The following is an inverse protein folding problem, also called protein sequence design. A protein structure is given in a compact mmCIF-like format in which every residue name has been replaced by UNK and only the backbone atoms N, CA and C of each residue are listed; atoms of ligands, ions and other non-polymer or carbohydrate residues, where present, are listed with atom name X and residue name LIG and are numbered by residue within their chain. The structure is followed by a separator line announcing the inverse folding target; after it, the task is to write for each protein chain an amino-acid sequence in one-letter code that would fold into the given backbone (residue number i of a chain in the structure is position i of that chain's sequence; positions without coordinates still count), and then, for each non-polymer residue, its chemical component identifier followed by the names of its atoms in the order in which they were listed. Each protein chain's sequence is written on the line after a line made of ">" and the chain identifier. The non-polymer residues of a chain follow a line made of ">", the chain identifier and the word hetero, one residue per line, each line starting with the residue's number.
data_IF_697005416675
#
_entry.id   IF_697005416675
#
_cell.length_a   1.000
_cell.length_b   1.000
_cell.length_c   1.000
_cell.angle_alpha   90.00
_cell.angle_beta   90.00
_cell.angle_gamma   90.00
#
_symmetry.space_group_name_H-M   'P 1'
#
loop_
_entity.id
_entity.type
_entity.pdbx_description
1 polymer ?
#
# COMPACT_ATOMS: atom_id res chain seq x y z
N UNK A 1 30.24 27.94 23.93
CA UNK A 1 28.73 27.59 24.00
C UNK A 1 28.93 27.18 25.60
N UNK A 2 28.25 27.90 26.54
CA UNK A 2 28.05 27.82 27.67
C UNK A 2 26.94 26.14 28.29
N UNK A 3 27.24 25.14 28.96
CA UNK A 3 26.18 24.27 29.21
C UNK A 3 25.06 24.66 29.33
N UNK A 4 24.92 25.79 29.66
CA UNK A 4 23.54 26.63 30.19
C UNK A 4 23.01 26.44 28.67
N UNK A 5 23.47 26.96 28.03
CA UNK A 5 22.87 27.12 26.45
C UNK A 5 22.59 26.21 25.56
N UNK A 6 23.29 25.14 25.54
CA UNK A 6 23.28 23.36 25.62
C UNK A 6 22.23 22.87 25.94
N UNK A 7 21.87 23.43 27.16
CA UNK A 7 21.03 22.55 27.69
C UNK A 7 19.50 23.41 27.79
N UNK A 8 19.39 24.33 27.26
CA UNK A 8 18.13 24.95 26.91
C UNK A 8 17.70 24.55 25.51
N UNK A 9 19.22 24.18 24.87
CA UNK A 9 18.10 24.22 23.40
C UNK A 9 17.87 22.79 23.03
N UNK A 10 18.85 21.71 23.67
CA UNK A 10 18.37 20.46 23.86
C UNK A 10 16.86 20.73 24.65
N UNK A 11 16.27 21.24 25.69
CA UNK A 11 15.06 21.10 26.13
C UNK A 11 14.17 22.01 25.22
N UNK A 12 14.49 22.49 24.52
CA UNK A 12 13.62 23.84 23.46
C UNK A 12 13.08 22.78 22.10
N UNK A 13 14.30 21.80 21.90
CA UNK A 13 14.34 20.79 20.78
C UNK A 13 13.38 19.34 21.80
N UNK A 14 13.57 19.10 22.38
CA UNK A 14 12.45 17.86 22.63
C UNK A 14 11.23 18.56 22.84
N UNK A 15 10.95 20.13 23.68
CA UNK A 15 9.57 20.48 23.35
C UNK A 15 8.89 20.70 22.37
N UNK A 16 9.59 21.16 21.44
CA UNK A 16 9.19 21.53 19.97
C UNK A 16 9.23 19.87 19.32
N UNK A 17 9.81 19.01 19.63
CA UNK A 17 9.57 17.75 19.03
C UNK A 17 7.85 17.05 19.64
N UNK A 18 8.17 17.24 20.41
CA UNK A 18 7.14 16.63 20.99
C UNK A 18 5.33 16.94 20.48
N UNK A 19 6.21 18.57 20.79
CA UNK A 19 4.48 19.17 20.32
C UNK A 19 4.36 18.95 18.83
N UNK A 20 5.24 18.75 17.85
CA UNK A 20 5.16 18.37 16.67
C UNK A 20 4.48 17.02 16.43
N UNK A 21 5.27 15.93 16.98
CA UNK A 21 4.57 15.06 17.56
C UNK A 21 3.14 14.83 17.84
N UNK A 22 2.89 15.44 18.81
CA UNK A 22 1.80 15.22 19.80
C UNK A 22 0.46 16.40 18.89
N UNK A 23 0.34 17.59 18.01
CA UNK A 23 -0.11 17.97 17.39
C UNK A 23 0.06 18.26 15.69
N UNK A 24 0.92 17.91 15.30
CA UNK A 24 0.23 17.91 13.89
C UNK A 24 0.33 17.10 13.06
N UNK A 25 -0.58 17.59 12.53
CA UNK A 25 -1.92 16.70 11.77
C UNK A 25 -1.31 15.23 10.33
N UNK A 26 -0.11 15.53 9.97
CA UNK A 26 0.26 14.06 9.55
C UNK A 26 0.57 13.08 10.42
N UNK A 27 0.38 13.09 11.61
CA UNK A 27 0.05 11.99 12.53
C UNK A 27 -0.97 10.83 12.62
N UNK A 28 -1.92 12.22 11.85
CA UNK A 28 -3.72 11.42 12.24
C UNK A 28 -4.21 11.69 13.44
N UNK A 29 -5.19 11.42 13.31
CA UNK A 29 -6.29 11.60 14.40
C UNK A 29 -6.47 10.41 15.30
N UNK A 30 -7.70 10.46 16.14
CA UNK A 30 -8.08 9.41 17.64
C UNK A 30 -9.16 9.26 16.69
N UNK A 31 -9.73 7.46 16.76
CA UNK A 31 -11.17 7.29 16.74
C UNK A 31 -11.89 7.84 17.71
N UNK A 32 -12.86 8.47 17.10
CA UNK A 32 -14.12 8.95 17.82
C UNK A 32 -14.82 7.71 18.60
N UNK A 33 -15.83 8.17 19.23
CA UNK A 33 -16.76 6.88 20.44
C UNK A 33 -17.62 5.93 19.30
N UNK A 34 -17.79 6.44 17.75
CA UNK A 34 -18.61 5.53 17.31
C UNK A 34 -17.79 4.45 16.46
N UNK A 35 -16.51 5.18 15.90
CA UNK A 35 -15.38 4.11 15.52
C UNK A 35 -15.27 3.18 16.54
N UNK A 36 -14.67 3.67 17.87
CA UNK A 36 -14.18 2.90 18.77
C UNK A 36 -14.81 1.67 19.53
N UNK A 37 -16.48 1.99 19.09
CA UNK A 37 -17.41 0.77 19.63
C UNK A 37 -17.24 0.17 18.29
N UNK A 38 -16.70 0.16 16.86
CA UNK A 38 -16.82 -0.86 15.85
C UNK A 38 -15.79 -1.85 15.72
N UNK A 39 -14.43 -0.57 16.26
CA UNK A 39 -13.45 -1.54 16.36
C UNK A 39 -13.35 -2.39 17.68
N UNK A 40 -13.84 -2.30 18.51
CA UNK A 40 -14.24 -3.36 19.81
C UNK A 40 -14.82 -3.98 19.95
N UNK A 41 -15.49 -4.03 18.78
CA UNK A 41 -16.76 -5.44 18.03
C UNK A 41 -15.78 -6.50 16.97
N UNK A 42 -14.93 -5.91 16.43
CA UNK A 42 -14.05 -7.25 15.69
C UNK A 42 -13.90 -7.96 16.60
N UNK A 43 -13.32 -9.11 15.55
CA UNK A 43 -12.70 -10.32 16.59
C UNK A 43 -11.20 -10.23 16.08
N UNK A 44 -10.39 -8.93 15.72
CA UNK A 44 -9.01 -8.63 15.10
C UNK A 44 -8.71 -8.02 16.04
N UNK A 45 -9.95 -6.99 17.02
CA UNK A 45 -8.86 -6.21 18.37
C UNK A 45 -8.98 -6.93 19.31
N UNK A 46 -7.80 -6.82 19.79
CA UNK A 46 -7.88 -7.84 21.36
C UNK A 46 -8.01 -7.22 22.59
N UNK A 47 -8.39 -5.86 22.40
CA UNK A 47 -9.01 -5.09 23.21
C UNK A 47 -7.39 -3.44 23.53
N UNK A 48 -7.24 -3.93 22.74
CA UNK A 48 -5.73 -2.57 22.95
C UNK A 48 -5.39 -2.35 21.47
N UNK A 49 -5.10 -3.46 20.56
CA UNK A 49 -4.32 -3.50 19.48
C UNK A 49 -5.29 -4.17 18.15
N UNK A 50 -5.24 -4.48 17.27
CA UNK A 50 -5.41 -5.18 16.38
C UNK A 50 -4.70 -6.69 15.74
N UNK A 51 -4.76 -7.24 15.76
CA UNK A 51 -3.83 -8.74 15.55
C UNK A 51 -3.79 -9.53 14.11
N UNK A 52 -2.77 -9.69 13.78
CA UNK A 52 -2.84 -10.81 12.68
C UNK A 52 -3.35 -12.23 13.11
N UNK A 53 -3.65 -12.63 11.86
CA UNK A 53 -4.39 -13.89 11.53
C UNK A 53 -3.27 -15.33 12.21
N UNK A 54 -1.91 -14.53 12.02
CA UNK A 54 -1.50 -15.63 12.50
C UNK A 54 0.16 -15.01 13.45
N UNK A 55 0.58 -15.68 14.26
CA UNK A 55 1.63 -14.79 14.99
C UNK A 55 2.85 -14.11 14.13
N UNK A 56 2.70 -12.64 14.01
CA UNK A 56 3.74 -12.00 13.54
C UNK A 56 4.77 -10.87 14.08
N UNK A 57 5.81 -11.43 14.36
CA UNK A 57 6.71 -10.78 14.98
C UNK A 57 7.10 -9.45 13.55
N UNK A 58 7.15 -8.11 13.84
CA UNK A 58 7.81 -7.29 12.56
C UNK A 58 9.03 -7.59 11.93
N UNK A 59 10.08 -7.38 13.01
CA UNK A 59 11.35 -7.75 13.44
C UNK A 59 12.04 -9.34 13.56
N UNK A 60 12.14 -10.18 13.17
CA UNK A 60 12.98 -11.32 13.96
C UNK A 60 14.54 -10.73 14.63
N UNK A 61 14.00 -11.47 15.81
CA UNK A 61 15.50 -10.85 16.62
C UNK A 61 16.60 -12.48 15.71
N UNK A 62 17.21 -11.97 15.12
CA UNK A 62 18.24 -13.04 15.13
C UNK A 62 19.02 -13.00 16.27
N UNK A 63 19.30 -14.44 17.32
CA UNK A 63 19.71 -14.49 18.62
C UNK A 63 21.04 -13.97 18.86
N UNK A 64 21.38 -13.52 18.17
CA UNK A 64 23.31 -13.42 17.62
C UNK A 64 23.49 -11.66 16.94
N UNK A 65 23.32 -11.27 16.61
CA UNK A 65 23.50 -10.00 15.68
C UNK A 65 22.37 -9.07 14.93
N UNK A 66 21.32 -9.00 15.84
CA UNK A 66 20.53 -7.45 15.45
C UNK A 66 21.44 -7.14 16.15
N UNK A 67 22.09 -5.48 15.26
CA UNK A 67 22.11 -4.57 15.66
C UNK A 67 21.00 -3.76 16.16
N UNK A 68 20.52 -3.84 16.83
CA UNK A 68 18.86 -2.74 17.23
C UNK A 68 19.13 -1.45 16.22
N UNK A 69 18.15 -1.48 16.03
CA UNK A 69 17.77 0.00 15.04
C UNK A 69 18.47 1.08 15.60
N UNK A 70 19.29 1.30 15.17
CA UNK A 70 20.51 2.71 16.26
C UNK A 70 19.89 4.16 15.35
N UNK A 71 19.62 5.32 15.56
CA UNK A 71 19.16 6.58 14.99
C UNK A 71 20.47 7.29 14.21
N UNK A 72 21.72 6.49 14.88
CA UNK A 72 22.39 6.77 13.61
C UNK A 72 22.69 5.67 12.76
N UNK A 73 22.41 4.44 12.84
CA UNK A 73 22.23 3.75 11.91
C UNK A 73 21.43 3.68 10.42
N UNK A 74 19.90 4.93 11.13
CA UNK A 74 19.20 5.17 10.29
C UNK A 74 19.14 6.50 9.75
N UNK A 75 20.17 7.07 10.35
CA UNK A 75 20.60 8.57 9.70
C UNK A 75 21.82 8.29 9.10
N UNK A 76 22.25 7.53 8.95
CA UNK A 76 23.45 7.06 7.93
C UNK A 76 22.84 6.09 6.59
N UNK A 77 21.66 5.35 6.89
CA UNK A 77 20.98 4.77 5.89
C UNK A 77 20.15 6.20 5.31
N UNK A 78 20.26 6.96 5.55
CA UNK A 78 19.24 8.01 4.99
C UNK A 78 19.85 8.99 4.41
N UNK A 79 21.44 9.57 4.76
CA UNK A 79 22.34 10.24 4.29
C UNK A 79 23.17 9.47 3.40
N UNK A 80 23.66 8.30 3.69
CA UNK A 80 24.41 8.01 2.94
C UNK A 80 23.50 6.54 2.40
N UNK A 81 23.23 6.16 1.63
CA UNK A 81 22.40 5.02 1.02
C UNK A 81 23.14 4.23 0.47
N UNK A 82 22.85 2.72 1.02
CA UNK A 82 23.84 1.79 0.23
C UNK A 82 23.68 1.53 -1.39
N UNK A 83 24.83 1.43 -2.00
CA UNK A 83 24.81 1.16 -3.85
C UNK A 83 23.86 0.51 -4.24
N UNK A 84 22.47 0.90 -5.29
CA UNK A 84 21.80 0.18 -5.77
C UNK A 84 20.54 0.49 -5.03
N UNK A 85 20.28 1.54 -3.74
CA UNK A 85 18.89 1.46 -3.38
C UNK A 85 18.17 2.31 -4.51
N UNK A 86 18.88 3.08 -5.23
CA UNK A 86 17.94 3.74 -6.14
C UNK A 86 18.27 3.58 -7.17
N UNK A 87 17.70 3.71 -8.49
CA UNK A 87 17.27 3.35 -9.38
C UNK A 87 18.66 4.54 -9.99
N UNK A 88 19.33 4.09 -11.39
CA UNK A 88 20.47 4.89 -11.48
C UNK A 88 20.10 6.19 -12.30
N UNK A 89 18.78 5.77 -13.38
CA UNK A 89 17.77 6.32 -14.07
C UNK A 89 16.36 6.54 -13.85
N UNK A 90 15.98 8.05 -13.53
CA UNK A 90 14.10 8.36 -13.63
C UNK A 90 13.71 6.77 -14.08
N UNK A 91 12.84 6.77 -13.12
CA UNK A 91 12.04 5.79 -13.72
C UNK A 91 10.82 5.89 -14.61
N UNK A 92 10.74 5.28 -16.14
CA UNK A 92 10.24 6.08 -17.05
C UNK A 92 8.47 5.61 -17.11
N UNK A 93 8.36 7.06 -17.45
CA UNK A 93 6.70 7.02 -16.87
C UNK A 93 6.15 7.99 -17.96
N UNK A 94 4.69 8.07 -18.34
CA UNK A 94 4.05 8.84 -18.91
C UNK A 94 2.96 10.07 -18.40
N UNK A 95 2.96 11.12 -19.22
CA UNK A 95 1.93 11.57 -18.77
C UNK A 95 0.59 10.92 -18.58
N UNK A 96 -0.69 11.70 -17.57
CA UNK A 96 -1.61 10.67 -17.77
C UNK A 96 -2.69 11.43 -18.71
N UNK A 97 -2.95 9.94 -19.51
CA UNK A 97 -3.86 10.24 -20.37
C UNK A 97 -5.46 9.89 -19.71
N UNK A 98 -6.38 10.99 -19.67
CA UNK A 98 -7.65 10.55 -18.75
C UNK A 98 -9.23 9.95 -19.69
N UNK A 99 -8.12 10.52 -21.13
CA UNK A 99 -9.32 10.61 -22.00
C UNK A 99 -8.78 8.45 -23.08
N UNK A 100 -7.59 7.80 -22.36
CA UNK A 100 -7.26 6.51 -22.51
C UNK A 100 -7.74 5.79 -21.02
N UNK A 101 -8.27 6.68 -20.33
CA UNK A 101 -8.52 5.72 -19.02
C UNK A 101 -10.54 5.30 -19.16
N UNK A 102 -10.55 4.11 -19.97
CA UNK A 102 -11.85 3.53 -19.95
C UNK A 102 -11.77 2.35 -19.12
N UNK A 103 -13.04 1.45 -19.29
CA UNK A 103 -13.59 0.67 -18.23
C UNK A 103 -12.30 -0.94 -18.24
N UNK A 104 -11.81 -1.24 -17.47
CA UNK A 104 -11.14 -2.27 -17.28
C UNK A 104 -9.38 -1.44 -17.74
N UNK A 105 -9.21 -0.77 -17.36
CA UNK A 105 -8.16 -0.35 -17.19
C UNK A 105 -7.38 0.06 -16.31
N UNK A 106 -5.64 0.15 -15.95
CA UNK A 106 -5.15 0.18 -14.89
C UNK A 106 -3.91 1.26 -15.29
N UNK A 107 -3.99 1.95 -14.33
CA UNK A 107 -2.72 3.04 -14.53
C UNK A 107 -1.91 3.11 -12.94
N UNK A 108 -0.65 2.85 -13.35
CA UNK A 108 0.42 2.79 -11.98
C UNK A 108 0.71 4.09 -11.86
N UNK A 109 0.67 4.82 -10.84
CA UNK A 109 0.99 5.85 -10.66
C UNK A 109 2.28 6.20 -9.56
N UNK A 110 2.81 5.36 -9.09
CA UNK A 110 4.15 5.65 -8.52
C UNK A 110 3.70 4.35 -7.19
N UNK A 111 4.59 4.10 -6.37
CA UNK A 111 4.82 3.66 -5.12
C UNK A 111 3.55 2.14 -5.19
N UNK A 112 2.46 2.32 -3.94
CA UNK A 112 1.17 1.53 -3.95
C UNK A 112 0.05 2.22 -4.87
N UNK A 113 0.35 3.53 -5.20
CA UNK A 113 -1.13 3.89 -5.97
C UNK A 113 -1.65 3.60 -7.64
N UNK A 114 -2.84 2.92 -7.18
CA UNK A 114 -3.69 2.80 -8.64
C UNK A 114 -4.37 3.04 -9.04
N UNK A 115 -4.86 4.13 -10.07
CA UNK A 115 -6.32 4.59 -10.43
C UNK A 115 -6.40 3.53 -11.74
N UNK A 116 -7.79 3.55 -11.11
CA UNK A 116 -8.65 2.46 -12.66
C UNK A 116 -9.82 3.01 -12.83
N UNK A 117 -9.97 2.35 -14.00
CA UNK A 117 -11.64 2.74 -14.38
C UNK A 117 -12.24 0.78 -13.84
N UNK A 118 -13.50 0.91 -13.60
CA UNK A 118 -14.06 -0.03 -13.31
C UNK A 118 -15.61 -0.19 -13.36
N UNK A 119 -16.61 -0.78 -14.14
CA UNK A 119 -18.14 -0.57 -14.11
C UNK A 119 -18.71 1.02 -14.21
N UNK A 120 -17.66 1.57 -15.09
CA UNK A 120 -17.78 3.34 -14.93
C UNK A 120 -17.57 4.38 -13.81
N UNK A 121 -16.96 3.24 -13.03
CA UNK A 121 -16.60 4.17 -11.47
C UNK A 121 -14.93 3.81 -11.73
N UNK A 122 -14.60 5.46 -11.59
CA UNK A 122 -13.05 5.73 -11.42
C UNK A 122 -12.65 5.77 -10.10
N UNK A 123 -12.05 4.56 -9.61
CA UNK A 123 -11.24 4.21 -8.14
C UNK A 123 -9.60 4.46 -8.33
N UNK A 124 -9.27 4.52 -7.04
CA UNK A 124 -7.74 5.40 -6.52
C UNK A 124 -7.68 4.19 -5.39
N UNK A 125 -6.53 3.62 -5.26
CA UNK A 125 -6.14 2.64 -4.41
C UNK A 125 -4.38 3.60 -3.70
N UNK A 126 -4.76 3.34 -2.49
CA UNK A 126 -3.66 3.71 -1.49
C UNK A 126 -2.39 5.29 -2.37
N UNK A 127 -3.30 6.14 -2.15
CA UNK A 127 -2.81 7.36 -2.71
C UNK A 127 -1.61 8.22 -2.34
N UNK A 128 -0.58 8.12 -2.84
CA UNK A 128 0.46 8.67 -2.27
C UNK A 128 1.65 9.49 -3.34
N UNK A 129 1.50 10.97 -3.33
CA UNK A 129 2.18 11.48 -4.47
C UNK A 129 3.17 12.00 -3.52
N UNK A 130 3.14 12.60 -2.10
CA UNK A 130 4.28 12.88 -1.48
C UNK A 130 5.47 12.29 -1.10
N UNK A 131 6.02 13.14 -0.30
CA UNK A 131 7.33 12.13 0.60
C UNK A 131 6.24 10.95 1.69
N UNK A 132 6.76 9.41 1.77
CA UNK A 132 6.48 8.63 2.44
C UNK A 132 6.89 8.75 4.08
N UNK A 133 7.00 9.81 4.94
CA UNK A 133 7.65 10.47 5.61
C UNK A 133 6.83 11.42 6.53
N UNK A 134 6.76 11.54 7.86
CA UNK A 134 6.28 12.70 8.78
C UNK A 134 7.36 13.73 8.74
N UNK A 135 8.13 14.16 7.62
CA UNK A 135 9.22 14.68 8.21
C UNK A 135 9.84 14.92 6.81
N UNK A 136 10.87 16.18 6.77
CA UNK A 136 11.48 16.34 5.28
C UNK A 136 12.80 15.34 5.05
N UNK A 137 13.01 14.17 6.10
CA UNK A 137 14.15 13.22 5.84
C UNK A 137 13.29 11.88 5.78
N UNK A 138 14.17 11.33 4.72
CA UNK A 138 13.49 9.82 4.03
C UNK A 138 12.13 9.91 3.20
N UNK A 139 11.59 9.09 2.95
CA UNK A 139 10.86 8.59 2.10
C UNK A 139 10.12 9.34 0.82
N UNK A 140 11.84 10.15 0.50
CA UNK A 140 11.17 10.46 -1.02
C UNK A 140 10.84 9.65 -1.92
N UNK A 141 10.19 9.30 -2.84
CA UNK A 141 9.66 8.65 -4.21
C UNK A 141 11.18 9.00 -4.87
N UNK A 142 10.81 7.82 -6.11
CA UNK A 142 12.30 7.97 -7.04
C UNK A 142 11.94 8.20 -7.71
N UNK A 143 12.88 9.29 -8.53
CA UNK A 143 12.63 10.19 -9.98
C UNK A 143 12.02 9.33 -10.70
N UNK A 144 10.87 9.73 -11.67
CA UNK A 144 10.08 9.83 -12.56
C UNK A 144 10.55 10.14 -13.57
N UNK A 145 10.44 9.95 -15.01
CA UNK A 145 10.43 11.02 -16.13
C UNK A 145 9.10 11.79 -16.50
N UNK A 146 8.26 11.36 -15.85
CA UNK A 146 6.58 12.38 -15.37
C UNK A 146 6.41 12.26 -13.90
N UNK A 147 6.57 12.90 -13.09
CA UNK A 147 5.27 13.19 -11.86
C UNK A 147 3.98 13.18 -11.97
N UNK A 148 3.66 12.29 -11.36
CA UNK A 148 1.92 12.34 -11.23
C UNK A 148 1.87 13.45 -10.24
N UNK A 149 0.77 14.38 -9.92
CA UNK A 149 0.19 14.84 -9.44
C UNK A 149 -1.21 14.89 -9.06
N UNK A 150 -1.79 15.09 -7.27
CA UNK A 150 -3.45 14.88 -8.08
C UNK A 150 -4.63 16.20 -8.79
N UNK A 151 -3.69 16.97 -8.86
CA UNK A 151 -4.12 18.06 -9.80
C UNK A 151 -4.49 17.39 -11.51
N UNK A 152 -3.38 16.46 -11.72
CA UNK A 152 -3.86 15.65 -13.68
C UNK A 152 -4.82 14.48 -13.16
N UNK A 153 -5.44 14.20 -11.69
CA UNK A 153 -5.92 12.40 -11.97
C UNK A 153 -7.96 13.41 -11.97
N UNK A 154 -8.74 12.59 -12.90
CA UNK A 154 -9.77 13.02 -13.04
C UNK A 154 -10.46 12.91 -11.97
N UNK A 155 -12.38 13.27 -11.78
CA UNK A 155 -13.40 12.95 -10.72
C UNK A 155 -12.93 11.80 -10.45
N UNK A 156 -12.81 11.32 -8.73
CA UNK A 156 -12.30 9.99 -8.14
C UNK A 156 -14.00 9.53 -7.91
N UNK A 157 -14.88 8.45 -7.68
CA UNK A 157 -15.84 8.23 -7.65
C UNK A 157 -15.49 7.66 -6.53
N UNK A 158 -14.50 6.76 -6.00
CA UNK A 158 -14.17 6.67 -4.26
C UNK A 158 -12.71 6.12 -4.41
N UNK A 159 -11.58 6.85 -3.28
CA UNK A 159 -10.81 6.04 -2.81
C UNK A 159 -10.72 4.98 -1.82
N UNK A 160 -9.47 4.16 -2.18
CA UNK A 160 -9.99 2.76 -1.27
C UNK A 160 -8.42 2.78 -0.32
N UNK A 161 -8.19 2.89 0.96
CA UNK A 161 -6.93 2.33 1.72
C UNK A 161 -7.01 1.14 2.08
N UNK A 162 -5.92 0.71 2.12
CA UNK A 162 -5.26 -0.59 2.47
C UNK A 162 -5.28 -0.05 3.82
N UNK A 163 -4.19 0.70 4.28
CA UNK A 163 -3.74 1.10 5.94
C UNK A 163 -2.72 2.10 5.93
N UNK A 164 -2.81 2.42 7.62
CA UNK A 164 -2.43 3.84 7.48
C UNK A 164 -0.80 4.09 7.81
N UNK A 165 0.23 3.68 6.68
CA UNK A 165 1.40 3.83 6.76
C UNK A 165 1.48 4.85 5.74
N UNK A 166 2.70 5.55 5.62
CA UNK A 166 2.86 6.92 4.92
C UNK A 166 3.02 6.69 3.43
N UNK A 167 3.55 5.52 3.21
CA UNK A 167 3.58 5.00 1.69
C UNK A 167 1.97 4.43 1.21
N UNK A 168 1.27 4.78 1.90
CA UNK A 168 -0.31 4.34 1.41
C UNK A 168 -1.33 5.64 1.98
N UNK A 169 -1.24 5.87 3.19
CA UNK A 169 -1.82 7.18 3.56
C UNK A 169 -1.23 8.24 3.60
N UNK A 170 -1.12 9.02 2.26
CA UNK A 170 -0.43 10.63 2.23
C UNK A 170 -1.50 11.77 2.92
N UNK A 171 -1.02 12.68 3.89
CA UNK A 171 -1.89 13.18 4.52
C UNK A 171 -1.97 14.47 3.15
N UNK A 172 -1.19 15.11 2.58
CA UNK A 172 -1.32 15.84 1.43
C UNK A 172 -2.33 15.87 0.43
N UNK A 173 -2.19 14.22 0.08
CA UNK A 173 -2.80 13.80 -1.36
C UNK A 173 -4.43 13.85 -0.95
N UNK A 174 -4.69 13.82 0.58
CA UNK A 174 -5.59 13.02 1.51
C UNK A 174 -6.59 14.94 1.08
N UNK A 175 -6.15 15.77 1.60
CA UNK A 175 -6.65 16.85 1.58
C UNK A 175 -6.95 17.81 -0.13
N UNK A 176 -5.87 16.94 -0.96
CA UNK A 176 -6.17 18.00 -2.25
C UNK A 176 -6.82 17.07 -3.23
N UNK A 177 -7.09 15.64 -2.62
CA UNK A 177 -8.15 14.57 -3.54
C UNK A 177 -9.55 14.72 -2.90
N UNK A 178 -9.93 15.60 -1.09
CA UNK A 178 -11.22 15.62 -0.89
C UNK A 178 -12.09 15.94 -1.83
N UNK A 179 -11.90 17.35 -2.66
CA UNK A 179 -12.92 18.14 -3.60
C UNK A 179 -13.06 17.75 -4.66
N UNK A 180 -12.29 16.47 -5.34
CA UNK A 180 -12.67 15.59 -6.59
C UNK A 180 -12.81 14.30 -6.24
N UNK A 181 -13.06 14.02 -4.72
CA UNK A 181 -13.37 12.42 -4.12
C UNK A 181 -15.00 12.16 -3.82
N UNK A 182 -15.50 11.22 -4.34
CA UNK A 182 -17.39 11.16 -3.94
C UNK A 182 -17.00 10.16 -2.36
N UNK A 183 -16.06 9.38 -2.37
CA UNK A 183 -15.80 8.42 -0.94
C UNK A 183 -14.72 7.66 -0.99
N UNK A 184 -14.83 7.62 0.24
CA UNK A 184 -13.72 6.64 0.77
C UNK A 184 -13.70 6.01 1.65
N UNK A 185 -13.43 4.58 0.89
CA UNK A 185 -13.42 2.91 1.99
C UNK A 185 -12.08 3.10 2.73
N UNK A 186 -12.00 2.46 3.86
CA UNK A 186 -10.65 2.79 4.29
C UNK A 186 -11.09 1.17 5.79
N UNK A 187 -9.69 0.61 6.05
CA UNK A 187 -9.48 -0.29 7.21
C UNK A 187 -10.30 0.60 8.63
N UNK A 188 -10.86 -0.17 9.68
CA UNK A 188 -11.26 0.11 11.13
C UNK A 188 -9.75 0.93 11.54
N UNK A 189 -10.30 2.37 12.15
CA UNK A 189 -9.61 3.20 12.70
C UNK A 189 -8.82 4.28 11.88
N UNK A 190 -8.51 3.77 10.77
CA UNK A 190 -8.54 4.85 9.47
C UNK A 190 -8.84 6.15 9.26
N UNK A 191 -10.56 5.63 9.52
CA UNK A 191 -11.15 7.28 9.61
C UNK A 191 -11.28 8.31 9.99
N UNK A 192 -10.51 8.07 11.71
CA UNK A 192 -9.89 9.15 12.65
C UNK A 192 -9.10 10.02 11.45
N UNK A 193 -7.83 9.39 11.08
CA UNK A 193 -7.44 10.61 10.00
C UNK A 193 -7.83 11.41 9.32
N UNK A 194 -8.84 10.72 8.06
CA UNK A 194 -8.94 11.22 7.25
C UNK A 194 -10.25 12.55 7.93
N UNK A 195 -10.96 12.63 9.40
CA UNK A 195 -11.81 13.22 9.73
C UNK A 195 -10.90 14.47 10.07
N UNK A 196 -9.41 13.92 10.73
CA UNK A 196 -8.71 14.98 11.24
C UNK A 196 -8.22 15.74 10.09
N UNK A 197 -8.07 15.33 9.03
CA UNK A 197 -7.42 16.12 7.76
C UNK A 197 -9.14 16.93 7.08
N UNK A 198 -10.22 16.66 7.45
CA UNK A 198 -10.99 18.03 7.13
C UNK A 198 -12.01 16.88 6.11
N UNK A 199 -11.74 15.71 6.09
CA UNK A 199 -12.87 15.32 5.13
C UNK A 199 -13.82 14.60 6.14
N UNK A 200 -14.96 15.15 5.14
CA UNK A 200 -16.42 15.35 5.86
C UNK A 200 -16.42 13.81 6.22
N UNK A 201 -17.64 13.05 7.63
CA UNK A 201 -18.03 11.79 8.24
C UNK A 201 -18.80 11.25 7.08
N UNK A 202 -19.07 12.04 6.28
CA UNK A 202 -20.69 11.10 5.62
C UNK A 202 -19.55 10.26 4.13
N UNK A 203 -19.13 10.89 3.71
CA UNK A 203 -17.57 10.50 2.97
C UNK A 203 -16.83 9.60 3.28
N UNK A 204 -17.17 9.01 4.57
CA UNK A 204 -15.84 7.39 5.08
C UNK A 204 -16.75 6.75 5.59
N UNK A 205 -16.39 5.49 4.74
CA UNK A 205 -16.60 3.70 5.18
C UNK A 205 -15.41 3.31 6.00
N UNK A 206 -15.85 3.24 7.01
CA UNK A 206 -14.85 2.24 7.86
C UNK A 206 -15.30 0.53 7.49
N UNK A 207 -14.45 -0.42 7.42
CA UNK A 207 -14.48 -1.46 6.89
C UNK A 207 -13.31 -2.60 7.78
N UNK A 208 -13.77 -3.56 8.45
CA UNK A 208 -13.28 -4.71 9.12
C UNK A 208 -13.04 -5.84 8.16
N UNK A 209 -11.93 -6.66 8.24
CA UNK A 209 -11.64 -8.14 7.33
C UNK A 209 -13.10 -8.96 6.84
N UNK A 210 -13.48 -9.22 5.83
CA UNK A 210 -14.30 -10.21 5.35
C UNK A 210 -15.50 -9.03 5.16
N UNK A 211 -15.60 -7.81 5.86
CA UNK A 211 -16.79 -7.35 5.18
C UNK A 211 -16.94 -6.50 3.60
N UNK A 212 -18.20 -6.43 3.43
CA UNK A 212 -18.55 -5.59 2.05
C UNK A 212 -19.24 -4.98 2.13
N UNK A 213 -19.19 -4.12 0.68
CA UNK A 213 -19.88 -2.81 0.48
C UNK A 213 -20.06 -2.52 -1.04
N UNK A 214 -21.21 -2.23 -0.87
CA UNK A 214 -22.09 -2.14 -2.21
C UNK A 214 -21.77 -0.89 -2.62
N UNK A 215 -20.79 -0.74 -3.67
CA UNK A 215 -20.60 0.80 -4.87
C UNK A 215 -20.89 0.93 -6.04
N UNK A 216 -22.38 1.27 -6.18
CA UNK A 216 -22.87 1.09 -7.92
C UNK A 216 -23.09 -0.64 -8.41
N UNK A 217 -22.60 -0.83 -8.86
CA UNK A 217 -22.68 -1.93 -10.09
C UNK A 217 -21.20 -3.03 -9.41
N UNK A 218 -20.24 -2.50 -8.30
CA UNK A 218 -19.06 -2.75 -7.84
C UNK A 218 -19.50 -3.53 -5.96
N UNK A 219 -18.78 -4.77 -5.94
CA UNK A 219 -18.77 -4.84 -4.57
C UNK A 219 -17.54 -4.86 -3.78
N UNK A 220 -17.16 -4.09 -3.13
CA UNK A 220 -16.01 -4.06 -2.41
C UNK A 220 -15.64 -4.84 -1.04
N UNK A 221 -14.73 -5.82 -1.05
CA UNK A 221 -14.25 -6.46 0.18
C UNK A 221 -12.93 -6.20 0.70
N UNK A 222 -13.23 -5.86 2.01
CA UNK A 222 -11.35 -5.75 2.82
C UNK A 222 -11.21 -6.72 3.52
N UNK A 223 -10.38 -7.83 2.74
CA UNK A 223 -9.86 -9.26 3.01
C UNK A 223 -8.43 -8.77 4.26
N UNK A 224 -8.15 -10.07 4.63
CA UNK A 224 -6.93 -10.03 5.61
C UNK A 224 -5.80 -9.37 4.63
N UNK A 225 -4.65 -9.34 5.28
CA UNK A 225 -3.41 -8.89 5.43
C UNK A 225 -2.54 -9.65 6.43
N UNK A 226 -1.00 -9.81 6.21
CA UNK A 226 -0.40 -10.10 7.17
C UNK A 226 0.97 -9.15 7.72
N UNK A 227 0.41 -7.81 8.26
CA UNK A 227 1.24 -6.92 8.17
C UNK A 227 1.20 -5.89 9.59
N UNK A 228 1.32 -4.75 9.79
CA UNK A 228 1.17 -3.73 10.61
C UNK A 228 0.30 -2.23 10.29
N UNK A 229 0.63 -1.55 11.33
CA UNK A 229 -0.31 -0.35 11.29
C UNK A 229 0.51 0.72 12.21
N UNK A 230 -0.01 2.05 11.91
CA UNK A 230 0.74 3.22 12.90
C UNK A 230 1.81 3.98 11.87
N UNK A 231 0.82 5.62 12.51
CA UNK A 231 2.04 6.50 12.01
C UNK A 231 2.97 6.89 13.21
N UNK A 232 2.97 6.85 14.16
CA UNK A 232 3.82 7.42 15.43
C UNK A 232 4.36 6.05 16.25
N UNK A 233 5.30 5.87 17.12
CA UNK A 233 5.76 4.85 17.96
C UNK A 233 4.99 5.05 19.14
N UNK A 234 3.84 5.30 19.19
CA UNK A 234 2.56 4.84 20.39
C UNK A 234 1.46 4.45 19.57
N UNK A 235 1.11 4.13 19.05
CA UNK A 235 -0.53 4.10 17.75
C UNK A 235 0.09 3.05 16.75
N UNK A 236 1.11 2.04 16.93
CA UNK A 236 1.31 0.44 17.03
C UNK A 236 -0.22 0.12 16.40
N UNK A 237 -0.45 -0.61 15.28
CA UNK A 237 -1.55 -1.77 15.26
C UNK A 237 -3.07 -0.98 16.49
N UNK A 238 -2.56 0.54 16.16
CA UNK A 238 -4.04 0.51 16.48
C UNK A 238 -5.57 1.23 15.54
N UNK A 239 -5.12 0.71 14.18
CA UNK A 239 -5.77 0.79 13.24
C UNK A 239 -5.80 -0.75 12.41
N UNK A 240 -6.69 -0.86 11.75
CA UNK A 240 -6.49 -2.19 11.18
C UNK A 240 -5.70 -2.15 9.53
N UNK A 241 -5.71 -2.99 9.21
CA UNK A 241 -5.21 -3.37 7.53
C UNK A 241 -5.24 -4.20 6.60
N UNK A 242 -4.91 -4.34 5.44
CA UNK A 242 -5.95 -5.25 4.55
C UNK A 242 -5.75 -5.15 3.22
N UNK A 243 -6.44 -5.95 2.16
CA UNK A 243 -5.82 -6.08 0.93
C UNK A 243 -7.34 -6.01 0.28
N UNK A 244 -7.31 -5.39 -0.72
CA UNK A 244 -8.87 -4.60 -1.23
C UNK A 244 -9.43 -5.44 -2.25
N UNK A 245 -10.69 -6.44 -2.50
CA UNK A 245 -11.21 -7.21 -3.87
C UNK A 245 -11.93 -5.75 -4.67
N UNK A 246 -12.16 -5.90 -5.33
CA UNK A 246 -12.95 -4.74 -6.17
C UNK A 246 -13.81 -5.96 -7.31
N UNK A 247 -15.15 -6.14 -7.17
CA UNK A 247 -15.70 -7.26 -8.39
C UNK A 247 -16.65 -6.54 -8.54
N UNK A 248 -16.70 -6.63 -10.05
CA UNK A 248 -17.95 -6.39 -10.68
C UNK A 248 -18.46 -7.61 -11.85
N UNK A 249 -19.37 -7.57 -12.49
CA UNK A 249 -20.20 -8.80 -13.15
C UNK A 249 -18.92 -9.38 -14.18
N UNK A 250 -18.24 -8.30 -14.50
CA UNK A 250 -17.10 -8.77 -15.82
C UNK A 250 -15.75 -9.13 -15.37
N UNK A 251 -15.34 -8.26 -13.58
CA UNK A 251 -14.07 -8.64 -13.85
C UNK A 251 -14.01 -8.29 -12.12
N UNK A 252 -12.89 -9.66 -11.49
CA UNK A 252 -12.44 -9.35 -10.24
C UNK A 252 -10.88 -9.26 -10.12
N UNK A 253 -10.73 -8.17 -9.32
CA UNK A 253 -9.30 -7.28 -8.75
C UNK A 253 -9.04 -7.67 -7.33
N UNK A 254 -7.86 -8.52 -7.43
CA UNK A 254 -7.47 -7.92 -5.84
C UNK A 254 -6.40 -7.10 -6.14
N UNK A 255 -6.20 -6.18 -4.79
CA UNK A 255 -5.42 -5.40 -4.59
C UNK A 255 -4.53 -6.02 -3.30
N UNK A 256 -3.27 -6.37 -2.62
CA UNK A 256 -2.70 -7.04 -1.95
C UNK A 256 -2.65 -5.85 -0.88
N UNK A 257 -2.38 -4.70 -1.29
CA UNK A 257 -1.62 -3.59 0.05
C UNK A 257 -0.50 -4.05 0.16
N UNK A 258 -0.04 -4.02 1.55
CA UNK A 258 1.62 -4.80 2.16
C UNK A 258 1.19 -5.96 2.90
N UNK A 259 1.42 -6.71 2.45
CA UNK A 259 1.65 -8.35 3.43
C UNK A 259 2.80 -9.24 3.00
N UNK A 260 2.69 -9.51 4.45
CA UNK A 260 4.16 -10.90 4.35
C UNK A 260 3.16 -12.10 3.41
N UNK A 261 3.95 -13.11 3.49
CA UNK A 261 3.21 -13.95 2.78
C UNK A 261 2.66 -15.59 4.32
N UNK A 262 1.55 -15.87 3.85
CA UNK A 262 0.95 -16.67 4.81
C UNK A 262 -0.24 -17.22 4.39
N UNK A 263 -1.31 -17.95 5.55
CA UNK A 263 -2.13 -19.15 5.06
C UNK A 263 -3.32 -18.66 4.57
N UNK A 264 -3.57 -16.56 5.05
CA UNK A 264 -4.46 -15.81 4.21
C UNK A 264 -4.42 -15.60 2.69
N UNK A 265 -3.30 -15.96 2.51
CA UNK A 265 -3.77 -16.23 0.46
C UNK A 265 -4.25 -16.99 0.02
N UNK A 266 -4.41 -18.65 0.44
CA UNK A 266 -5.27 -19.20 0.34
C UNK A 266 -6.43 -19.29 0.67
N UNK A 267 -6.72 -18.68 2.04
CA UNK A 267 -8.34 -18.64 2.25
C UNK A 267 -8.60 -17.28 1.10
N UNK A 268 -7.86 -16.93 0.92
CA UNK A 268 -8.89 -15.26 0.37
C UNK A 268 -9.16 -16.06 -0.74
N UNK A 269 -8.22 -16.89 -1.54
CA UNK A 269 -8.11 -17.63 -2.67
C UNK A 269 -9.41 -18.52 -3.03
N UNK A 270 -9.37 -19.12 -2.03
CA UNK A 270 -10.74 -20.04 -1.95
C UNK A 270 -12.27 -19.34 -1.43
N UNK A 271 -12.25 -18.28 -0.68
CA UNK A 271 -13.56 -17.62 -0.24
C UNK A 271 -13.64 -16.77 -1.45
N UNK A 272 -12.66 -16.14 -2.03
CA UNK A 272 -12.91 -14.98 -3.18
C UNK A 272 -12.73 -15.30 -4.53
N UNK A 273 -11.92 -15.81 -4.62
CA UNK A 273 -11.33 -16.72 -6.18
C UNK A 273 -12.21 -17.01 -6.82
N UNK A 274 -11.74 -17.06 -8.24
CA UNK A 274 -10.81 -16.73 -8.95
C UNK A 274 -10.78 -15.24 -8.97
N UNK A 275 -9.25 -14.63 -9.20
CA UNK A 275 -9.33 -12.96 -9.56
C UNK A 275 -8.82 -13.06 -10.95
N UNK A 276 -9.42 -12.23 -11.66
CA UNK A 276 -8.60 -11.91 -13.53
C UNK A 276 -7.61 -10.78 -13.29
N UNK A 277 -7.52 -10.02 -12.04
CA UNK A 277 -6.17 -9.58 -11.86
C UNK A 277 -5.57 -9.45 -10.40
N UNK A 278 -4.52 -10.09 -10.17
CA UNK A 278 -3.83 -9.65 -8.87
C UNK A 278 -2.37 -8.34 -8.63
N UNK A 279 -2.57 -7.46 -8.10
CA UNK A 279 -1.90 -6.52 -7.73
C UNK A 279 -0.95 -7.36 -6.44
N UNK A 280 0.12 -7.46 -6.86
CA UNK A 280 0.96 -7.82 -5.62
C UNK A 280 1.83 -7.23 -5.35
N UNK A 281 2.35 -6.67 -4.04
CA UNK A 281 3.52 -6.21 -3.47
C UNK A 281 4.53 -6.92 -3.59
N UNK A 282 5.77 -6.24 -4.16
CA UNK A 282 7.13 -7.11 -4.03
C UNK A 282 8.45 -6.23 -4.80
N UNK A 283 8.25 -5.09 -3.58
CA UNK A 283 9.10 -4.19 -3.42
C UNK A 283 10.06 -4.01 -1.72
N UNK A 284 8.89 -4.05 -0.87
CA UNK A 284 9.87 -3.67 0.35
C UNK A 284 10.45 -5.23 1.31
N UNK A 285 10.71 -5.72 0.11
CA UNK A 285 11.09 -7.40 0.85
C UNK A 285 12.65 -7.23 1.81
N UNK A 286 12.75 -7.64 2.70
CA UNK A 286 13.66 -7.75 3.72
C UNK A 286 14.10 -9.05 4.46
N UNK A 287 14.46 -10.19 3.96
CA UNK A 287 14.53 -11.42 4.51
C UNK A 287 15.16 -11.35 5.97
N UNK A 288 15.82 -10.44 6.38
CA UNK A 288 16.51 -10.27 7.36
C UNK A 288 15.76 -9.48 8.83
N UNK A 289 15.28 -8.81 8.14
CA UNK A 289 14.87 -7.42 9.07
C UNK A 289 13.32 -7.73 9.30
N UNK A 290 12.22 -7.97 7.98
CA UNK A 290 11.07 -8.18 7.95
C UNK A 290 10.59 -9.27 7.28
N UNK A 291 10.95 -10.26 7.22
CA UNK A 291 10.25 -11.40 6.49
C UNK A 291 8.63 -11.78 6.15
N UNK A 292 8.17 -11.64 8.09
CA UNK A 292 6.57 -11.89 7.63
C UNK A 292 5.89 -11.04 7.51
N UNK A 293 6.18 -9.64 7.53
CA UNK A 293 5.22 -8.37 7.08
C UNK A 293 5.11 -7.71 5.54
N UNK A 294 6.95 -8.19 4.86
CA UNK A 294 6.55 -8.39 3.46
C UNK A 294 7.14 -9.49 2.92
N UNK A 295 6.79 -9.84 1.04
CA UNK A 295 7.01 -11.08 0.94
C UNK A 295 8.44 -10.87 -0.11
N UNK A 296 8.96 -11.74 -0.52
CA UNK A 296 10.07 -11.80 -1.68
C UNK A 296 9.59 -11.89 -3.05
N UNK A 297 9.81 -12.09 -4.04
CA UNK A 297 9.39 -12.03 -5.34
C UNK A 297 8.51 -13.48 -5.78
N UNK A 298 9.64 -14.81 -5.02
CA UNK A 298 9.22 -16.04 -4.97
C UNK A 298 7.80 -16.10 -4.61
N UNK A 299 7.68 -15.53 -3.27
CA UNK A 299 6.65 -15.54 -2.30
C UNK A 299 5.54 -15.02 -2.86
N UNK A 300 5.65 -13.68 -3.59
CA UNK A 300 4.72 -12.62 -4.44
C UNK A 300 4.40 -13.36 -5.64
N UNK A 301 4.85 -14.36 -6.37
CA UNK A 301 4.16 -14.92 -7.42
C UNK A 301 3.41 -16.20 -7.10
N UNK A 302 3.86 -17.07 -5.61
CA UNK A 302 3.48 -18.29 -5.25
C UNK A 302 2.35 -17.62 -4.56
N UNK A 303 1.74 -16.59 -4.10
CA UNK A 303 0.37 -16.19 -3.76
C UNK A 303 -0.18 -15.82 -4.94
N UNK A 304 0.25 -15.65 -6.06
CA UNK A 304 -0.41 -14.80 -7.39
C UNK A 304 -0.70 -16.18 -8.12
N UNK A 305 -0.04 -17.05 -7.87
CA UNK A 305 -0.29 -18.49 -8.60
C UNK A 305 -1.77 -19.51 -8.81
N UNK A 306 -2.24 -18.71 -7.46
CA UNK A 306 -3.92 -18.89 -7.45
C UNK A 306 -4.96 -18.34 -8.31
N UNK A 307 -4.91 -17.41 -9.03
CA UNK A 307 -5.56 -16.59 -9.91
C UNK A 307 -5.32 -16.74 -11.69
N UNK A 308 -6.91 -16.47 -12.45
CA UNK A 308 -6.27 -16.79 -13.98
C UNK A 308 -5.34 -16.19 -14.53
N UNK A 309 -4.33 -15.12 -13.89
CA UNK A 309 -3.68 -13.95 -14.25
C UNK A 309 -2.97 -13.21 -13.43
N UNK A 310 -2.35 -13.51 -12.88
CA UNK A 310 -1.26 -12.44 -11.71
C UNK A 310 -0.79 -11.70 -12.36
N UNK A 311 -1.11 -10.32 -12.50
CA UNK A 311 -0.17 -9.20 -12.83
C UNK A 311 0.62 -8.47 -11.39
N UNK A 312 1.98 -8.71 -11.99
CA UNK A 312 2.95 -8.51 -10.33
C UNK A 312 3.09 -6.78 -10.44
N UNK A 313 2.73 -6.04 -9.97
CA UNK A 313 2.99 -4.83 -9.75
C UNK A 313 3.92 -4.56 -8.41
N UNK A 314 5.07 -4.28 -8.76
CA UNK A 314 6.42 -4.30 -7.49
C UNK A 314 6.02 -2.57 -7.31
N UNK A 315 5.55 -2.67 -6.00
CA UNK A 315 5.48 -1.19 -5.28
C UNK A 315 7.61 -0.94 -4.72
N UNK A 316 7.42 0.13 -5.80
CA UNK A 316 9.43 0.00 -5.64
C UNK A 316 10.05 1.35 -6.10
N UNK A 317 8.96 2.41 -5.30
CA UNK A 317 8.69 3.74 -5.56
C UNK A 317 9.40 4.81 -4.44
N UNK A 318 9.80 4.51 -3.13
CA UNK A 318 10.45 4.92 -2.13
C UNK A 318 11.31 4.22 -2.03
N UNK A 319 12.19 5.25 -0.82
CA UNK A 319 13.79 4.87 -0.47
C UNK A 319 13.28 3.73 0.83
N UNK A 320 12.92 3.16 1.43
CA UNK A 320 12.36 2.20 2.14
C UNK A 320 12.94 0.80 1.43
N UNK A 321 13.09 1.05 -0.11
CA UNK A 321 13.87 -0.66 -0.78
C UNK A 321 15.21 -0.79 -0.14
N UNK A 322 15.21 -1.93 0.14
CA UNK A 322 16.55 -2.47 1.06
C UNK A 322 17.05 -3.04 0.48
N UNK A 323 16.56 -3.56 -1.04
CA UNK A 323 17.17 -4.70 -1.74
C UNK A 323 17.73 -4.19 -3.24
N UNK A 324 18.45 -4.16 -3.97
CA UNK A 324 18.87 -4.03 -5.42
C UNK A 324 18.07 -4.71 -6.38
N UNK A 325 17.30 -3.67 -7.35
CA UNK A 325 16.60 -4.89 -8.07
C UNK A 325 16.00 -4.36 -9.38
N UNK A 326 16.07 -4.86 -10.71
CA UNK A 326 15.11 -3.58 -11.54
C UNK A 326 13.65 -3.65 -11.49
N UNK A 327 13.56 -2.39 -11.83
CA UNK A 327 11.55 -1.72 -11.50
C UNK A 327 11.48 -1.92 -12.86
N UNK A 328 10.05 -3.00 -12.89
CA UNK A 328 9.28 -3.25 -13.87
C UNK A 328 9.04 -1.88 -14.88
N UNK A 329 9.13 -1.96 -16.04
CA UNK A 329 8.49 -0.69 -16.47
C UNK A 329 6.98 -0.57 -16.87
N UNK A 330 6.73 0.39 -16.16
CA UNK A 330 4.99 0.56 -15.70
C UNK A 330 4.17 0.49 -17.17
N UNK A 331 3.51 -0.69 -17.22
CA UNK A 331 2.66 -1.21 -18.58
C UNK A 331 1.38 -0.92 -17.90
N UNK A 332 0.63 -0.45 -18.82
CA UNK A 332 -1.02 -0.51 -19.05
C UNK A 332 -1.42 -1.98 -19.11
N UNK A 333 -1.91 -2.32 -18.21
CA UNK A 333 -2.48 -3.86 -18.25
C UNK A 333 -3.85 -3.44 -18.91
N UNK A 334 -4.16 -4.72 -20.03
CA UNK A 334 -5.27 -5.03 -20.53
C UNK A 334 -5.82 -6.18 -20.13
N UNK A 335 -7.26 -6.78 -19.11
CA UNK A 335 -7.22 -7.62 -19.24
C UNK A 335 -7.28 -8.47 -20.32
N UNK A 336 -7.19 -10.12 -20.27
CA UNK A 336 -7.84 -11.16 -21.41
C UNK A 336 -9.29 -10.40 -21.46
N UNK A 337 -9.10 -11.05 -23.18
CA UNK A 337 -11.07 -10.53 -23.47
C UNK A 337 -11.93 -11.69 -23.07
N UNK A 338 -12.23 -11.70 -22.29
CA UNK A 338 -13.53 -12.53 -21.81
C UNK A 338 -14.41 -13.33 -22.55
N UNK A 339 -14.27 -14.20 -23.71
CA UNK A 339 -14.88 -15.03 -24.34
C UNK A 339 -15.83 -15.91 -23.50
N UNK A 340 -17.18 -15.93 -23.11
CA UNK A 340 -17.54 -16.40 -21.85
C UNK A 340 -18.01 -18.66 -22.61
N UNK A 341 -17.46 -18.41 -23.79
CA UNK A 341 -17.79 -19.78 -24.22
C UNK A 341 -16.73 -20.97 -25.03
N UNK A 342 -15.64 -20.44 -24.80
CA UNK A 342 -14.28 -21.21 -25.02
C UNK A 342 -13.16 -21.60 -23.43
N UNK A 343 -13.53 -22.77 -23.20
CA UNK A 343 -12.48 -23.52 -22.65
C UNK A 343 -11.24 -23.74 -22.75
N UNK A 344 -10.06 -22.69 -22.61
CA UNK A 344 -8.71 -22.83 -22.70
C UNK A 344 -8.24 -24.35 -22.29
N UNK A 345 -7.81 -24.60 -23.70
CA UNK A 345 -6.76 -25.78 -23.42
C UNK A 345 -5.26 -25.37 -23.16
N UNK A 346 -4.58 -25.97 -22.02
CA UNK A 346 -3.33 -25.57 -21.70
C UNK A 346 -2.31 -25.10 -23.32
N UNK A 347 -2.01 -24.30 -23.01
CA UNK A 347 -0.40 -23.57 -24.03
C UNK A 347 0.00 -23.19 -22.89
N UNK A 348 1.25 -23.61 -22.47
CA UNK A 348 2.06 -22.52 -21.93
C UNK A 348 2.27 -21.37 -22.13
N UNK A 349 1.37 -20.48 -20.86
CA UNK A 349 1.02 -19.13 -21.17
C UNK A 349 2.41 -18.05 -21.18
N UNK A 350 2.08 -17.41 -22.82
CA UNK A 350 2.82 -15.96 -22.78
C UNK A 350 2.20 -15.07 -21.90
N UNK A 351 2.31 -14.30 -21.49
CA UNK A 351 1.12 -12.99 -21.17
C UNK A 351 1.79 -12.20 -22.17
N UNK A 352 0.68 -12.11 -22.77
CA UNK A 352 0.68 -11.17 -24.26
C UNK A 352 0.77 -9.84 -24.02
N UNK A 353 0.88 -9.37 -23.16
CA UNK A 353 0.21 -8.05 -22.13
C UNK A 353 2.29 -7.29 -22.18
N UNK A 354 2.65 -8.15 -22.17
CA UNK A 354 4.58 -7.78 -21.39
C UNK A 354 5.55 -7.94 -22.77
N UNK A 355 5.55 -7.31 -23.69
CA UNK A 355 6.85 -7.16 -24.92
C UNK A 355 7.77 -7.19 -23.88
N UNK A 356 8.07 -7.08 -23.15
CA UNK A 356 9.42 -7.14 -22.18
C UNK A 356 9.35 -8.09 -21.02
N UNK A 357 8.98 -8.96 -20.53
CA UNK A 357 9.35 -9.61 -19.36
C UNK A 357 10.15 -10.78 -19.97
N UNK A 358 11.57 -10.71 -19.28
CA UNK A 358 12.69 -11.74 -19.63
C UNK A 358 12.39 -13.11 -19.39
N UNK A 359 12.33 -13.60 -20.44
CA UNK A 359 12.26 -15.62 -20.71
C UNK A 359 13.32 -15.96 -18.92
N UNK A 360 12.29 -16.49 -18.27
CA UNK A 360 12.91 -17.06 -17.35
C UNK A 360 13.59 -18.49 -18.16
N UNK A 361 15.09 -18.62 -18.08
CA UNK A 361 15.81 -19.61 -18.61
C UNK A 361 15.68 -20.74 -17.77
N UNK A 362 15.02 -21.80 -18.14
CA UNK A 362 14.96 -22.83 -17.10
C UNK A 362 16.79 -23.12 -17.63
N UNK A 363 17.03 -23.16 -15.94
CA UNK A 363 18.05 -23.67 -15.50
C UNK A 363 17.66 -25.44 -14.62
N UNK A 364 17.96 -26.34 -15.21
CA UNK A 364 17.72 -27.57 -14.61
C UNK A 364 18.79 -27.95 -13.87
N UNK A 365 18.80 -27.74 -12.61
CA UNK A 365 19.56 -28.97 -11.34
C UNK A 365 18.85 -29.00 -10.64
#
# INVERSE_FOLDING_TARGET
>A
VSLKWLLIFVVLLAAGTYLFIRFHPVFGGQPDAQSMAKIRQSPHFNGEVFVNLEPTEIQLSDGDNTEKPSIIGWLSSVTNPPAGKHPAEPVPTLPLDNAALKNDRFVWLGHSTLLFKLANKTLLLDPVFNRASPIFLGGAPFAMTHTYTVGELPPIDAVLISHDHYDHLDYRAIQELDSKTGHFYVSLGVKAHLQRWGVADSKITEMDWHEQAQFGDLRLTLAPARHFSGRTLHNRNSTLWGAWIVRSANLSLFFNGDSGYGKHFAMIGERYGPFDVAFMENGAYNPKGWPLVHKTPEQAAQAGAAPRAPCPLTWANSIWRTTPGKIPSSAFCKPPPTNPTKRPRRKSGRCSICKTCPRASGGRV
#
